data_IF_286858279385
#
_entry.id   IF_286858279385
#
_cell.length_a   1.000
_cell.length_b   1.000
_cell.length_c   1.000
_cell.angle_alpha   90.00
_cell.angle_beta   90.00
_cell.angle_gamma   90.00
#
_symmetry.space_group_name_H-M   'P 1'
#
loop_
_entity.id
_entity.type
_entity.pdbx_description
1 polymer ?
#
# COMPACT_ATOMS: atom_id res chain seq x y z
N UNK A 1 72.97 6.30 -3.34
CA UNK A 1 71.48 7.29 -4.11
C UNK A 1 70.63 6.31 -3.69
N UNK A 2 69.66 6.82 -2.80
CA UNK A 2 68.70 6.16 -2.63
C UNK A 2 67.29 6.78 -3.25
N UNK A 3 66.87 6.19 -4.00
CA UNK A 3 65.69 6.50 -4.89
C UNK A 3 64.74 6.10 -4.11
N UNK A 4 63.94 7.55 -3.89
CA UNK A 4 62.38 7.05 -2.58
C UNK A 4 61.69 7.54 -3.80
N UNK A 5 60.78 5.73 -3.68
CA UNK A 5 59.34 5.87 -4.13
C UNK A 5 57.91 6.19 -3.49
N UNK A 6 57.87 6.93 -4.21
CA UNK A 6 56.81 7.82 -3.82
C UNK A 6 55.45 6.80 -4.04
N UNK A 7 54.60 6.45 -3.53
CA UNK A 7 53.73 5.39 -3.41
C UNK A 7 52.15 6.18 -3.57
N UNK A 8 51.74 6.68 -4.04
CA UNK A 8 50.52 7.59 -4.47
C UNK A 8 49.24 6.40 -3.94
N UNK A 9 48.64 6.84 -3.17
CA UNK A 9 47.44 6.14 -2.73
C UNK A 9 46.34 6.80 -3.35
N UNK A 10 45.76 5.58 -4.32
CA UNK A 10 44.61 6.44 -4.94
C UNK A 10 43.35 6.28 -4.52
N UNK A 11 42.63 7.21 -2.94
CA UNK A 11 41.75 6.56 -2.53
C UNK A 11 40.66 6.58 -3.40
N UNK A 12 39.51 5.45 -3.85
CA UNK A 12 38.72 5.25 -4.19
C UNK A 12 37.83 5.48 -3.76
N UNK A 13 36.88 6.76 -4.01
CA UNK A 13 36.09 7.42 -3.01
C UNK A 13 34.62 6.62 -4.14
N UNK A 14 33.96 5.02 -3.12
CA UNK A 14 32.67 4.92 -3.78
C UNK A 14 31.77 5.47 -3.40
N UNK A 15 31.74 6.01 -4.22
CA UNK A 15 29.83 6.80 -4.32
C UNK A 15 28.93 5.79 -4.52
N UNK A 16 28.04 5.25 -2.97
CA UNK A 16 26.92 4.64 -2.79
C UNK A 16 26.27 5.43 -3.18
N UNK A 17 25.24 5.41 -4.37
CA UNK A 17 24.22 5.93 -4.75
C UNK A 17 22.75 5.00 -4.14
N UNK A 18 22.38 5.44 -3.14
CA UNK A 18 21.38 4.69 -2.49
C UNK A 18 19.94 5.16 -3.56
N UNK A 19 19.72 4.52 -4.06
CA UNK A 19 18.29 4.26 -5.16
C UNK A 19 17.44 3.86 -4.20
N UNK A 20 16.62 5.40 -4.16
CA UNK A 20 15.76 5.31 -3.09
C UNK A 20 14.44 4.94 -4.30
N UNK A 21 14.24 3.35 -4.15
CA UNK A 21 12.97 3.21 -5.16
C UNK A 21 11.77 4.03 -4.96
N UNK A 22 11.94 5.09 -5.89
CA UNK A 22 10.48 6.39 -5.68
C UNK A 22 8.75 5.32 -6.12
N UNK A 23 8.12 5.49 -5.55
CA UNK A 23 6.87 5.38 -5.99
C UNK A 23 6.77 6.10 -7.84
N UNK A 24 6.28 5.00 -8.55
CA UNK A 24 6.36 5.36 -9.84
C UNK A 24 5.36 6.48 -10.28
N UNK A 25 5.00 7.42 -11.60
CA UNK A 25 4.35 8.10 -12.12
C UNK A 25 2.68 7.63 -11.95
N UNK A 26 2.51 6.08 -12.42
CA UNK A 26 1.40 5.49 -12.16
C UNK A 26 0.49 5.27 -11.17
N UNK A 27 1.47 4.83 -9.84
CA UNK A 27 0.85 4.91 -8.54
C UNK A 27 0.35 5.84 -8.08
N UNK A 28 1.47 7.10 -8.02
CA UNK A 28 1.00 8.75 -7.84
C UNK A 28 -0.30 8.90 -8.03
N UNK A 29 -0.27 8.92 -9.30
CA UNK A 29 -1.98 9.21 -10.35
C UNK A 29 -2.81 8.21 -9.63
N UNK A 30 -3.06 6.68 -9.58
CA UNK A 30 -4.00 6.12 -9.24
C UNK A 30 -4.12 6.64 -7.58
N UNK A 31 -3.40 7.17 -6.89
CA UNK A 31 -3.49 7.42 -5.51
C UNK A 31 -4.19 8.95 -5.84
N UNK A 32 -4.01 9.79 -6.32
CA UNK A 32 -4.54 11.32 -6.62
C UNK A 32 -5.64 10.81 -6.83
N UNK A 33 -6.59 9.55 -7.63
CA UNK A 33 -7.75 9.78 -8.36
C UNK A 33 -8.65 8.71 -7.60
N UNK A 34 -7.97 7.81 -6.18
CA UNK A 34 -8.80 6.89 -6.11
C UNK A 34 -8.90 6.83 -4.30
N UNK A 35 -7.65 7.56 -4.01
CA UNK A 35 -7.33 7.12 -2.23
C UNK A 35 -7.75 8.32 -1.64
N UNK A 36 -8.95 8.25 -1.06
CA UNK A 36 -9.31 9.16 0.05
C UNK A 36 -8.37 9.46 1.36
N UNK A 37 -8.35 11.07 2.07
CA UNK A 37 -7.81 11.59 3.23
C UNK A 37 -7.63 10.24 3.93
N UNK A 38 -8.80 9.46 4.28
CA UNK A 38 -8.59 8.72 5.06
C UNK A 38 -8.15 7.12 5.56
N UNK A 39 -7.81 6.83 3.66
CA UNK A 39 -7.19 5.54 3.79
C UNK A 39 -8.27 4.65 2.60
N UNK A 40 -9.27 5.29 2.20
CA UNK A 40 -10.73 4.29 1.64
C UNK A 40 -10.08 4.40 0.45
N UNK A 41 -10.07 3.69 -0.72
CA UNK A 41 -10.19 3.53 -2.07
C UNK A 41 -11.37 3.58 -2.80
N UNK A 42 -11.78 4.72 -3.48
CA UNK A 42 -13.13 4.82 -4.14
C UNK A 42 -13.45 4.38 -5.24
N UNK A 43 -14.36 3.54 -5.91
CA UNK A 43 -14.99 3.08 -7.15
C UNK A 43 -15.64 4.64 -7.71
N UNK A 44 -15.29 5.29 -8.20
CA UNK A 44 -15.52 6.21 -9.34
C UNK A 44 -16.96 5.82 -10.11
N UNK A 45 -16.46 4.53 -10.63
CA UNK A 45 -17.64 4.18 -11.57
C UNK A 45 -18.72 3.89 -11.21
N UNK A 46 -18.69 3.97 -9.69
CA UNK A 46 -20.09 2.57 -9.17
C UNK A 46 -20.29 3.42 -7.64
N UNK A 47 -20.86 4.79 -7.70
CA UNK A 47 -21.57 5.52 -6.59
C UNK A 47 -20.52 5.94 -6.04
N UNK A 48 -19.07 5.66 -5.69
CA UNK A 48 -17.67 6.25 -4.63
C UNK A 48 -17.85 5.33 -3.47
N UNK A 49 -18.02 3.80 -4.29
CA UNK A 49 -18.31 2.50 -3.33
C UNK A 49 -16.90 2.20 -2.96
N UNK A 50 -16.93 1.44 -1.52
CA UNK A 50 -15.58 1.18 -1.28
C UNK A 50 -15.47 -0.75 -1.43
N UNK A 51 -14.36 -1.36 -2.12
CA UNK A 51 -14.94 -2.89 -2.30
C UNK A 51 -13.44 -3.84 -1.26
N UNK A 52 -13.25 -4.57 -0.42
CA UNK A 52 -12.46 -5.29 0.42
C UNK A 52 -11.10 -5.53 -0.94
N UNK A 53 -11.79 -5.77 -2.48
CA UNK A 53 -10.77 -6.04 -3.47
C UNK A 53 -9.71 -4.93 -3.47
N UNK A 54 -10.64 -3.85 -4.07
CA UNK A 54 -9.72 -2.51 -4.13
C UNK A 54 -8.93 -1.95 -3.11
N UNK A 55 -9.32 -2.11 -1.89
CA UNK A 55 -8.60 -2.27 -0.61
C UNK A 55 -7.54 -3.18 -0.64
N UNK A 56 -7.23 -4.12 -0.92
CA UNK A 56 -6.53 -5.23 -1.27
C UNK A 56 -4.98 -5.20 -2.29
N UNK A 57 -5.64 -4.15 -3.46
CA UNK A 57 -5.08 -4.20 -4.82
C UNK A 57 -4.23 -2.82 -4.04
N UNK A 58 -5.19 -2.32 -3.67
CA UNK A 58 -4.08 -0.43 -3.52
C UNK A 58 -3.15 -0.77 -2.02
N UNK A 59 -3.14 -1.88 -1.30
CA UNK A 59 -2.17 -2.05 -0.29
C UNK A 59 -1.21 -2.99 -0.79
N UNK A 60 -1.16 -3.90 -1.86
CA UNK A 60 -0.41 -4.51 -2.80
C UNK A 60 0.50 -3.70 -3.92
N UNK A 61 -0.04 -2.27 -4.24
CA UNK A 61 0.79 -1.48 -4.58
C UNK A 61 1.70 -0.61 -3.90
N UNK A 62 0.79 -0.06 -2.85
CA UNK A 62 1.68 0.85 -2.22
C UNK A 62 2.69 -0.34 -1.66
N UNK A 63 2.77 -1.34 -1.58
CA UNK A 63 4.43 -2.37 -0.93
C UNK A 63 4.98 -2.29 -2.13
N UNK A 64 4.56 -2.68 -3.01
CA UNK A 64 5.74 -2.71 -4.37
C UNK A 64 6.06 -1.60 -5.09
N UNK A 65 5.83 -0.22 -4.08
CA UNK A 65 5.93 0.88 -4.35
C UNK A 65 6.68 1.56 -3.23
N UNK A 66 6.85 0.45 -2.06
CA UNK A 66 7.94 1.50 -1.03
C UNK A 66 7.17 2.32 -0.59
N UNK A 67 5.89 2.21 -0.65
CA UNK A 67 5.10 3.96 0.15
C UNK A 67 4.36 3.07 1.23
N UNK A 68 5.33 3.44 2.72
CA UNK A 68 4.74 2.24 3.47
C UNK A 68 3.19 3.88 4.16
N UNK A 69 3.33 4.74 3.96
CA UNK A 69 2.86 5.88 4.51
C UNK A 69 0.99 5.55 4.04
N UNK A 70 1.20 5.62 2.44
CA UNK A 70 -0.23 5.18 2.06
C UNK A 70 -0.62 3.66 2.19
N UNK A 71 0.13 2.55 2.52
CA UNK A 71 -0.08 1.24 2.65
C UNK A 71 -1.07 1.50 4.38
N UNK A 72 0.12 1.75 5.35
CA UNK A 72 -0.77 2.16 6.48
C UNK A 72 -2.00 3.43 6.58
N UNK A 73 -2.34 4.07 5.47
CA UNK A 73 -3.40 4.59 5.45
C UNK A 73 -4.21 3.88 5.35
N UNK A 74 -4.40 3.18 4.13
CA UNK A 74 -5.57 2.42 3.61
C UNK A 74 -5.37 0.87 4.37
N UNK A 75 -4.71 -0.09 4.93
CA UNK A 75 -4.78 -1.22 6.09
C UNK A 75 -5.52 -0.10 7.30
N UNK A 76 -5.54 0.98 7.66
CA UNK A 76 -6.07 1.70 8.94
C UNK A 76 -7.42 1.63 8.68
N UNK A 77 -7.94 2.35 7.58
CA UNK A 77 -9.31 2.63 7.04
C UNK A 77 -10.06 1.01 6.86
N UNK A 78 -9.03 0.24 6.55
CA UNK A 78 -9.99 -1.27 5.90
C UNK A 78 -9.91 -2.10 7.46
N UNK A 79 -9.13 -1.80 8.31
CA UNK A 79 -9.33 -2.49 9.62
C UNK A 79 -10.32 -2.74 10.47
N UNK A 80 -10.03 -0.52 10.18
CA UNK A 80 -11.19 -0.16 11.18
C UNK A 80 -12.76 -0.32 10.81
N UNK A 81 -13.19 -0.07 9.78
CA UNK A 81 -14.44 0.14 8.79
C UNK A 81 -14.54 -0.94 8.37
N UNK A 82 -13.86 -2.06 8.15
CA UNK A 82 -14.35 -3.23 7.52
C UNK A 82 -14.18 -4.46 8.17
N UNK A 83 -13.40 -4.79 8.75
CA UNK A 83 -13.38 -5.98 9.75
C UNK A 83 -14.42 -6.46 10.43
N UNK A 84 -15.06 -7.53 10.18
CA UNK A 84 -16.16 -8.23 11.38
C UNK A 84 -15.24 -8.49 12.69
N UNK A 85 -14.75 -8.16 13.50
CA UNK A 85 -14.61 -8.65 14.75
C UNK A 85 -14.86 -9.75 15.21
N UNK A 86 -15.63 -10.42 15.26
CA UNK A 86 -16.37 -11.93 15.28
C UNK A 86 -15.23 -13.08 14.47
N UNK A 87 -15.58 -13.01 13.40
CA UNK A 87 -14.81 -13.45 12.08
C UNK A 87 -13.67 -13.59 11.99
N UNK A 88 -13.29 -11.94 12.04
CA UNK A 88 -11.48 -11.63 11.77
C UNK A 88 -11.76 -11.55 10.04
N UNK A 89 -12.45 -11.73 9.36
CA UNK A 89 -12.76 -11.29 8.02
C UNK A 89 -12.86 -10.30 8.22
N UNK A 90 -13.32 -9.78 6.53
CA UNK A 90 -14.38 -8.31 6.42
C UNK A 90 -15.64 -8.29 5.32
N UNK A 91 -16.32 -7.63 5.77
CA UNK A 91 -17.62 -6.97 4.98
C UNK A 91 -17.18 -6.09 3.70
N UNK A 92 -17.11 -7.23 2.26
CA UNK A 92 -16.49 -6.76 1.10
C UNK A 92 -16.69 -5.21 0.73
N UNK A 93 -18.22 -4.99 0.80
CA UNK A 93 -18.36 -3.51 0.33
C UNK A 93 -18.56 -2.62 1.54
N UNK A 94 -18.38 -1.26 1.40
CA UNK A 94 -19.35 0.12 2.17
C UNK A 94 -20.01 1.07 1.02
N UNK A 95 -21.02 1.33 0.76
CA UNK A 95 -21.74 2.11 0.52
C UNK A 95 -22.02 3.69 0.93
N UNK A 96 -21.29 4.45 0.74
CA UNK A 96 -21.40 5.75 1.49
C UNK A 96 -22.27 6.76 1.44
N UNK A 97 -23.77 6.40 0.67
CA UNK A 97 -25.02 6.92 1.07
C UNK A 97 -25.97 6.16 1.22
N UNK A 98 -25.82 4.79 1.60
CA UNK A 98 -26.80 4.13 2.91
C UNK A 98 -26.41 4.48 4.33
N UNK A 99 -27.74 4.38 4.91
CA UNK A 99 -28.00 4.98 5.80
C UNK A 99 -27.62 3.92 6.96
N UNK A 100 -26.85 2.84 6.43
CA UNK A 100 -25.86 1.82 6.98
C UNK A 100 -24.91 1.22 6.18
N UNK A 101 -23.77 1.96 5.93
CA UNK A 101 -22.76 2.32 5.02
C UNK A 101 -22.43 0.72 4.89
N UNK A 102 -22.75 -0.49 5.54
CA UNK A 102 -22.31 -1.94 5.46
C UNK A 102 -23.54 -2.83 5.81
N UNK A 103 -24.37 -2.44 4.93
CA UNK A 103 -25.39 -2.94 4.93
C UNK A 103 -25.57 -4.80 4.72
N UNK A 104 -25.02 -4.65 3.78
CA UNK A 104 -24.15 -6.57 3.11
C UNK A 104 -23.44 -6.73 4.02
N UNK A 105 -23.65 -7.85 5.14
CA UNK A 105 -22.34 -8.52 5.65
C UNK A 105 -21.83 -9.42 5.34
N UNK A 106 -22.13 -9.66 4.15
CA UNK A 106 -21.21 -11.16 3.69
C UNK A 106 -19.82 -10.31 3.58
N UNK A 107 -18.74 -11.14 3.12
CA UNK A 107 -17.44 -11.79 2.97
C UNK A 107 -17.26 -11.77 1.71
N UNK A 108 -16.23 -11.08 0.98
CA UNK A 108 -15.68 -11.98 -0.31
C UNK A 108 -14.19 -12.09 0.14
N UNK A 109 -14.28 -13.76 -0.27
CA UNK A 109 -12.67 -14.60 -0.40
C UNK A 109 -11.54 -13.78 -1.12
N UNK A 110 -11.67 -13.11 -2.34
CA UNK A 110 -10.98 -12.84 -3.14
C UNK A 110 -10.28 -11.81 -2.53
N UNK A 111 -11.42 -10.41 -1.88
CA UNK A 111 -11.10 -9.07 -1.40
C UNK A 111 -10.13 -9.65 -0.05
N UNK A 112 -10.55 -10.85 1.05
CA UNK A 112 -10.21 -11.25 2.19
C UNK A 112 -8.50 -11.63 1.74
N UNK A 113 -8.78 -12.94 0.11
CA UNK A 113 -7.43 -13.16 0.27
C UNK A 113 -6.27 -12.25 -0.27
N UNK A 114 -6.62 -10.80 -1.15
CA UNK A 114 -5.85 -9.92 -1.86
C UNK A 114 -5.89 -9.19 -0.25
N UNK A 115 -6.08 -8.97 0.89
CA UNK A 115 -5.68 -8.46 2.10
C UNK A 115 -4.40 -8.95 2.88
N UNK A 116 -4.72 -10.54 3.09
CA UNK A 116 -4.23 -10.88 3.38
C UNK A 116 -2.67 -11.20 3.00
N UNK A 117 -2.69 -11.35 1.98
CA UNK A 117 -1.29 -11.23 1.02
C UNK A 117 -0.37 -9.94 0.95
N UNK A 118 -1.34 -8.98 1.17
CA UNK A 118 -0.67 -7.49 1.44
C UNK A 118 -0.41 -7.36 2.57
N UNK A 119 -0.27 -7.79 3.61
CA UNK A 119 0.05 -8.08 4.75
C UNK A 119 0.93 -9.22 4.95
N UNK A 120 0.93 -9.69 4.56
CA UNK A 120 2.59 -10.84 4.19
C UNK A 120 3.20 -10.31 3.62
N UNK A 121 3.35 -9.83 2.56
CA UNK A 121 4.16 -8.93 1.61
C UNK A 121 5.45 -7.76 2.31
N UNK A 122 4.13 -6.97 3.24
CA UNK A 122 4.28 -5.90 4.16
C UNK A 122 5.11 -6.58 4.95
N UNK A 123 4.89 -7.38 5.59
CA UNK A 123 5.86 -7.93 6.92
C UNK A 123 7.10 -8.47 6.25
N UNK A 124 7.47 -8.92 5.50
CA UNK A 124 8.75 -9.14 4.57
C UNK A 124 9.56 -8.30 4.28
N UNK A 125 9.01 -7.17 4.62
CA UNK A 125 10.01 -6.13 4.21
C UNK A 125 10.75 -5.44 5.36
#
# INVERSE_FOLDING_TARGET
MVKRVSTAIVMTVSLLFTVCAQAGPAWDSYKARFLMPDGRIVDTGNNNVSHTEGQGYAMLMAVASNDRASFDKIWGWTDKTLKNKQTGLFYWRYNPVEPDPIADKNNASDGDALIAWALLKADAR
#
